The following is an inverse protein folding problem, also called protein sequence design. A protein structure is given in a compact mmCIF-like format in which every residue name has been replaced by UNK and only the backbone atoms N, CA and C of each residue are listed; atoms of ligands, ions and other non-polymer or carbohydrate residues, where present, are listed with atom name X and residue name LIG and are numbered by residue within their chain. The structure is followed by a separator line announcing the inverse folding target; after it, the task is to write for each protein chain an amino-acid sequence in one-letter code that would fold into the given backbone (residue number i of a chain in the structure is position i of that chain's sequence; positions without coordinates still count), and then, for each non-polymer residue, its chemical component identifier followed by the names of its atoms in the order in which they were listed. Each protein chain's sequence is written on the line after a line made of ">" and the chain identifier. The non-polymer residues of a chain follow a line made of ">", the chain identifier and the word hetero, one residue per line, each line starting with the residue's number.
data_IF_214143474489
#
_entry.id   IF_214143474489
#
_cell.length_a   1.000
_cell.length_b   1.000
_cell.length_c   1.000
_cell.angle_alpha   90.00
_cell.angle_beta   90.00
_cell.angle_gamma   90.00
#
_symmetry.space_group_name_H-M   'P 1'
#
loop_
_entity.id
_entity.type
_entity.pdbx_description
1 polymer ?
#
# COMPACT_ATOMS: atom_id res chain seq x y z
N UNK A 1 1.18 9.11 -8.54
CA UNK A 1 -0.22 8.58 -7.71
C UNK A 1 -1.36 9.28 -9.20
N UNK A 2 -2.79 8.71 -8.80
CA UNK A 2 -3.93 9.47 -9.59
C UNK A 2 -4.80 9.84 -8.78
N UNK A 3 -5.72 10.45 -9.04
CA UNK A 3 -6.83 10.66 -8.21
C UNK A 3 -7.51 9.23 -8.08
N UNK A 4 -8.69 9.16 -6.77
CA UNK A 4 -9.55 7.89 -6.17
C UNK A 4 -10.10 7.65 -7.64
N UNK A 5 -11.22 8.38 -8.01
CA UNK A 5 -12.08 8.36 -8.94
C UNK A 5 -11.75 7.22 -10.12
N UNK A 6 -10.29 7.03 -10.01
CA UNK A 6 -9.25 6.53 -11.26
C UNK A 6 -8.78 4.60 -10.68
N UNK A 7 -9.10 5.05 -9.54
CA UNK A 7 -8.34 3.78 -8.86
C UNK A 7 -9.38 2.90 -8.31
N UNK A 8 -8.67 1.73 -8.12
CA UNK A 8 -9.60 0.23 -7.59
C UNK A 8 -9.20 0.65 -5.77
N UNK A 9 -10.53 0.00 -5.09
CA UNK A 9 -10.11 -0.99 -3.95
C UNK A 9 -9.22 -2.22 -3.80
N UNK A 10 -7.82 -1.83 -3.50
CA UNK A 10 -7.29 -3.11 -3.40
C UNK A 10 -7.05 -3.56 -2.18
N UNK A 11 -7.08 -4.80 -1.51
CA UNK A 11 -6.64 -5.54 -0.37
C UNK A 11 -5.17 -5.08 0.01
N UNK A 12 -4.81 -4.85 1.14
CA UNK A 12 -3.36 -5.05 1.52
C UNK A 12 -2.95 -6.23 1.62
N UNK A 13 -3.69 -7.30 2.46
CA UNK A 13 -4.21 -8.61 2.81
C UNK A 13 -5.03 -8.89 1.79
N UNK A 14 -4.68 -9.78 1.10
CA UNK A 14 -5.58 -10.21 0.06
C UNK A 14 -6.56 -10.97 0.11
N UNK A 15 -8.15 -11.14 0.09
CA UNK A 15 -9.56 -11.67 0.07
C UNK A 15 -9.01 -12.78 0.21
N UNK A 16 -8.91 -13.41 -0.68
CA UNK A 16 -8.39 -14.85 -1.28
C UNK A 16 -7.46 -15.23 0.45
N UNK A 17 -6.84 -14.52 0.84
CA UNK A 17 -6.03 -15.09 1.93
C UNK A 17 -6.42 -14.79 3.46
N UNK A 18 -8.16 -14.57 3.50
CA UNK A 18 -8.57 -14.16 4.40
C UNK A 18 -9.00 -12.72 5.17
N UNK A 19 -8.41 -11.47 4.04
CA UNK A 19 -8.18 -9.85 4.21
C UNK A 19 -9.75 -9.93 4.30
N UNK A 20 -10.15 -8.89 5.76
CA UNK A 20 -11.38 -8.20 5.17
C UNK A 20 -11.50 -7.12 4.27
N UNK A 21 -12.50 -7.23 4.10
CA UNK A 21 -13.09 -6.02 3.12
C UNK A 21 -13.51 -4.67 4.15
N UNK A 22 -12.49 -3.85 4.39
CA UNK A 22 -12.80 -2.87 5.74
C UNK A 22 -11.52 -1.54 4.98
N UNK A 23 -12.27 -0.36 6.00
CA UNK A 23 -11.34 0.57 5.77
C UNK A 23 -9.46 0.68 5.84
N UNK A 24 -9.27 -0.43 6.73
CA UNK A 24 -8.12 -0.71 7.43
C UNK A 24 -7.57 -1.87 6.79
N UNK A 25 -7.65 -2.31 5.35
CA UNK A 25 -7.10 -3.40 4.77
C UNK A 25 -7.42 -3.15 3.53
N UNK A 26 -7.98 -2.13 3.13
CA UNK A 26 -8.31 -1.31 2.08
C UNK A 26 -7.64 0.25 1.51
N UNK A 27 -7.00 -0.09 0.39
CA UNK A 27 -5.93 1.08 -0.30
C UNK A 27 -6.70 1.36 -1.52
N UNK A 28 -6.57 2.81 -2.21
CA UNK A 28 -6.89 2.64 -3.73
C UNK A 28 -5.68 2.98 -4.66
N UNK A 29 -5.92 1.95 -5.03
CA UNK A 29 -4.38 1.99 -6.46
C UNK A 29 -5.13 1.61 -7.82
N UNK A 30 -4.75 2.81 -8.69
CA UNK A 30 -4.29 2.72 -10.20
C UNK A 30 -4.36 1.55 -10.60
N UNK A 31 -4.74 0.84 -11.76
CA UNK A 31 -4.85 -0.25 -12.22
C UNK A 31 -2.99 -0.48 -12.68
N UNK A 32 -2.25 0.67 -13.21
CA UNK A 32 -0.69 0.28 -12.99
C UNK A 32 -0.23 -0.47 -11.64
N UNK A 33 -0.31 0.55 -10.31
CA UNK A 33 0.06 0.27 -8.94
C UNK A 33 -0.86 -1.16 -8.80
N UNK A 34 -1.79 -1.62 -8.98
CA UNK A 34 -2.80 -2.63 -8.47
C UNK A 34 -1.35 -3.52 -8.94
N UNK A 35 -1.40 -3.53 -10.63
CA UNK A 35 -0.87 -4.75 -11.40
C UNK A 35 0.63 -4.72 -10.46
N UNK A 36 1.35 -3.73 -10.51
CA UNK A 36 2.75 -3.81 -9.88
C UNK A 36 2.98 -4.78 -8.15
N UNK A 37 1.65 -4.39 -7.74
CA UNK A 37 1.67 -5.20 -5.92
C UNK A 37 1.36 -6.80 -5.91
N UNK A 38 0.35 -6.74 -7.50
CA UNK A 38 -0.05 -8.37 -7.52
C UNK A 38 0.82 -9.38 -8.42
N UNK A 39 1.42 -8.59 -9.38
CA UNK A 39 1.98 -9.24 -10.45
C UNK A 39 4.16 -8.95 -10.05
N UNK A 40 4.33 -7.56 -9.80
CA UNK A 40 5.08 -7.12 -10.14
C UNK A 40 6.14 -7.36 -8.73
N UNK A 41 6.14 -8.01 -7.96
CA UNK A 41 6.97 -8.09 -6.61
C UNK A 41 6.28 -6.61 -5.52
N UNK A 42 5.47 -6.26 -5.57
CA UNK A 42 5.88 -5.01 -4.51
C UNK A 42 5.02 -5.36 -3.45
N UNK A 43 5.59 -5.32 -2.50
CA UNK A 43 5.16 -5.80 -1.29
C UNK A 43 4.46 -3.99 -0.21
N UNK A 44 3.61 -4.57 0.12
CA UNK A 44 3.08 -3.25 0.68
C UNK A 44 2.23 -3.53 2.45
N UNK A 45 2.05 -3.00 3.11
CA UNK A 45 1.66 -2.96 4.48
C UNK A 45 1.42 -2.00 5.12
N UNK A 46 -0.17 -1.97 6.11
CA UNK A 46 -0.57 -0.64 5.93
C UNK A 46 -0.63 -0.02 7.53
N UNK A 47 -1.05 0.56 7.95
CA UNK A 47 -1.05 1.25 9.40
C UNK A 47 -2.78 1.46 9.43
N UNK A 48 -3.32 1.40 11.00
CA UNK A 48 -4.57 2.02 10.87
C UNK A 48 -5.09 2.66 10.91
N UNK A 49 -3.85 4.19 10.73
CA UNK A 49 -4.22 5.41 10.29
C UNK A 49 -4.01 5.37 8.64
N UNK A 50 -4.00 4.23 7.94
CA UNK A 50 -3.73 4.19 6.34
C UNK A 50 -2.51 4.93 5.44
N UNK A 51 -1.65 5.10 6.47
CA UNK A 51 -0.14 5.36 6.15
C UNK A 51 0.32 3.57 5.87
N UNK A 52 0.71 3.98 4.42
CA UNK A 52 1.23 2.65 3.85
C UNK A 52 2.36 2.60 3.60
N UNK A 53 3.32 1.44 3.88
CA UNK A 53 5.03 1.20 3.83
C UNK A 53 5.26 0.16 2.72
N UNK A 54 5.63 0.64 1.76
CA UNK A 54 5.81 -0.45 0.27
C UNK A 54 7.42 -0.62 0.46
N UNK A 55 7.47 -2.07 0.20
CA UNK A 55 8.95 -2.50 -0.94
C UNK A 55 8.76 -2.45 -2.47
N UNK A 56 9.83 -2.37 -2.97
CA UNK A 56 10.37 -2.43 -4.50
C UNK A 56 11.02 -3.76 -4.65
N UNK A 57 10.29 -4.31 -5.41
CA UNK A 57 11.33 -5.24 -6.00
C UNK A 57 12.70 -5.69 -5.72
N UNK A 58 13.71 -4.49 -5.83
CA UNK A 58 14.76 -3.66 -5.78
C UNK A 58 15.11 -3.32 -4.38
N UNK A 59 13.83 -3.59 -3.11
CA UNK A 59 14.78 -3.53 -1.80
C UNK A 59 14.85 -2.15 -1.25
N UNK A 60 14.24 -1.46 -2.03
CA UNK A 60 13.83 0.07 -1.80
C UNK A 60 12.18 0.24 -1.20
N UNK A 61 12.22 1.18 -0.07
CA UNK A 61 11.51 1.40 1.09
C UNK A 61 10.41 2.80 0.63
N UNK A 62 9.52 2.74 0.40
CA UNK A 62 8.82 3.93 0.16
C UNK A 62 7.53 4.18 1.46
N UNK A 63 7.19 5.25 1.75
CA UNK A 63 6.15 5.84 2.16
C UNK A 63 4.73 6.55 1.39
N UNK A 64 3.58 5.81 1.41
CA UNK A 64 2.72 7.17 1.46
C UNK A 64 1.97 7.26 2.22
N UNK A 65 0.81 8.68 2.15
CA UNK A 65 0.16 9.10 3.45
C UNK A 65 -0.81 9.89 2.85
N UNK A 66 -2.38 8.95 3.39
CA UNK A 66 -3.61 9.51 2.92
C UNK A 66 -3.55 11.43 3.56
N UNK A 67 -2.94 12.33 4.44
CA UNK A 67 -2.57 13.37 4.07
C UNK A 67 -1.78 13.90 3.56
N UNK A 68 -0.82 13.42 3.43
CA UNK A 68 -0.03 13.65 2.27
C UNK A 68 0.53 12.94 0.78
N UNK A 69 0.02 13.74 -0.65
CA UNK A 69 0.22 12.82 -1.66
C UNK A 69 1.32 12.53 -1.88
N UNK A 70 2.78 13.69 -0.99
CA UNK A 70 4.22 12.65 -1.63
C UNK A 70 4.55 11.54 -1.39
N UNK A 71 4.90 10.61 -2.24
CA UNK A 71 5.59 9.49 -1.97
C UNK A 71 7.18 9.65 -1.87
N UNK A 72 8.07 9.60 -0.84
CA UNK A 72 9.47 9.48 -0.57
C UNK A 72 9.84 8.19 -0.25
N UNK A 73 11.39 8.08 -0.67
CA UNK A 73 11.83 6.97 -0.26
C UNK A 73 11.94 6.78 1.50
N UNK A 74 12.41 6.27 1.85
CA UNK A 74 12.72 5.94 3.15
C UNK A 74 14.08 4.86 3.99
N UNK A 75 14.61 4.93 4.92
CA UNK A 75 15.69 4.44 4.62
C UNK A 75 15.60 3.33 6.31
N UNK A 76 14.12 3.05 6.89
CA UNK A 76 13.81 2.09 8.13
C UNK A 76 12.43 2.51 7.86
N UNK A 77 12.30 0.59 8.47
CA UNK A 77 10.80 0.56 8.54
C UNK A 77 10.01 1.11 10.35
N UNK A 78 11.27 1.93 11.05
CA UNK A 78 11.25 1.71 12.60
C UNK A 78 9.97 2.75 12.94
N UNK A 79 9.05 2.42 13.58
CA UNK A 79 7.82 3.25 14.30
C UNK A 79 6.60 2.86 13.53
N UNK A 80 6.55 2.37 12.58
CA UNK A 80 5.69 1.56 11.63
C UNK A 80 5.36 0.33 12.44
N UNK A 81 3.65 0.43 13.28
CA UNK A 81 2.58 -0.64 13.69
C UNK A 81 1.89 -1.39 12.10
N UNK A 82 2.35 -2.41 11.29
CA UNK A 82 1.96 -2.90 10.20
C UNK A 82 1.03 -3.83 10.68
N UNK A 83 -0.01 -3.81 9.71
CA UNK A 83 -0.76 -5.09 9.25
C UNK A 83 -0.40 -5.37 7.94
N UNK A 84 0.12 -6.51 8.19
CA UNK A 84 0.74 -7.43 6.79
C UNK A 84 -0.38 -8.38 6.30
#
# INVERSE_FOLDING_TARGET
>A
MRPGEFCDADHVVPYADGGATSGENLQLLCRHHHRAKTFGGWAVAMRTDGVCVWNSPTGAWYRTDPADPTAYEITSREGYALIA
#
